data_IF_331420514977
#
_entry.id   IF_331420514977
#
_cell.length_a   1.000
_cell.length_b   1.000
_cell.length_c   1.000
_cell.angle_alpha   90.00
_cell.angle_beta   90.00
_cell.angle_gamma   90.00
#
_symmetry.space_group_name_H-M   'P 1'
#
loop_
_entity.id
_entity.type
_entity.pdbx_description
1 polymer ?
#
# COMPACT_ATOMS: atom_id res chain seq x y z
N UNK A 1 -22.36 -20.21 3.31
CA UNK A 1 -21.35 -19.37 2.72
C UNK A 1 -20.82 -18.25 3.48
N UNK A 2 -19.56 -18.16 3.67
CA UNK A 2 -18.92 -17.33 4.84
C UNK A 2 -18.90 -15.96 4.41
N UNK A 3 -19.76 -14.91 5.20
CA UNK A 3 -19.69 -13.73 4.48
C UNK A 3 -18.66 -12.84 5.45
N UNK A 4 -17.98 -11.96 4.56
CA UNK A 4 -16.63 -10.97 4.70
C UNK A 4 -17.68 -9.57 4.92
N UNK A 5 -17.89 -8.91 6.31
CA UNK A 5 -18.59 -7.90 7.01
C UNK A 5 -17.04 -6.48 6.60
N UNK A 6 -17.14 -6.11 5.35
CA UNK A 6 -16.38 -4.95 5.27
C UNK A 6 -16.53 -3.60 5.93
N UNK A 7 -15.96 -3.39 6.66
CA UNK A 7 -15.69 -1.64 7.41
C UNK A 7 -14.46 -1.35 7.00
N UNK A 8 -14.97 0.42 6.09
CA UNK A 8 -13.97 1.53 5.45
C UNK A 8 -13.55 2.50 6.54
N UNK A 9 -12.74 3.17 5.79
CA UNK A 9 -12.93 4.69 6.39
C UNK A 9 -14.02 4.98 6.63
N UNK A 10 -15.04 6.00 7.66
CA UNK A 10 -15.63 6.82 7.83
C UNK A 10 -15.46 8.82 7.06
N UNK A 11 -14.08 8.36 6.78
CA UNK A 11 -13.64 10.16 6.13
C UNK A 11 -13.66 10.24 4.87
N UNK A 12 -13.85 8.74 4.03
CA UNK A 12 -13.23 8.92 2.88
C UNK A 12 -13.95 7.64 2.15
N UNK A 13 -15.01 8.23 0.88
CA UNK A 13 -16.03 7.33 0.34
C UNK A 13 -14.77 5.97 -0.96
N UNK A 14 -15.18 4.88 -0.51
CA UNK A 14 -14.50 3.74 -1.42
C UNK A 14 -15.38 4.20 -2.95
N UNK A 15 -14.51 4.77 -3.68
CA UNK A 15 -14.96 4.67 -4.94
C UNK A 15 -13.46 4.86 -6.04
N UNK A 16 -13.65 4.23 -7.38
CA UNK A 16 -12.42 4.41 -8.41
C UNK A 16 -11.85 5.08 -8.77
N UNK A 17 -12.45 6.60 -8.87
CA UNK A 17 -12.11 7.76 -9.23
C UNK A 17 -11.11 8.11 -7.48
N UNK A 18 -11.22 7.68 -6.59
CA UNK A 18 -10.70 8.22 -5.12
C UNK A 18 -9.35 7.54 -5.65
N UNK A 19 -8.41 8.09 -6.29
CA UNK A 19 -7.56 7.53 -6.53
C UNK A 19 -6.29 7.96 -5.48
N UNK A 20 -6.49 8.97 -5.44
CA UNK A 20 -5.30 9.72 -4.11
C UNK A 20 -5.61 8.92 -2.84
N UNK A 21 -6.29 8.18 -2.61
CA UNK A 21 -6.66 7.32 -1.29
C UNK A 21 -6.28 5.58 -1.81
N UNK A 22 -5.09 5.04 -1.43
CA UNK A 22 -4.99 4.15 -1.61
C UNK A 22 -5.65 3.06 -0.99
N UNK A 23 -6.30 3.04 0.05
CA UNK A 23 -6.66 2.16 0.65
C UNK A 23 -8.19 2.07 -0.06
N UNK A 24 -8.78 3.00 -0.40
CA UNK A 24 -10.23 3.15 -1.54
C UNK A 24 -9.87 1.98 -2.63
N UNK A 25 -8.50 2.18 -3.48
CA UNK A 25 -8.54 1.37 -4.64
C UNK A 25 -8.29 -0.42 -3.82
N UNK A 26 -7.49 -0.72 -2.96
CA UNK A 26 -7.32 -1.66 -2.44
C UNK A 26 -8.38 -2.52 -2.18
N UNK A 27 -9.36 -1.74 -1.13
CA UNK A 27 -10.69 -2.08 -0.91
C UNK A 27 -11.94 -2.67 -1.86
N UNK A 28 -11.79 -1.91 -3.00
CA UNK A 28 -12.34 -2.36 -4.18
C UNK A 28 -11.76 -3.46 -4.93
N UNK A 29 -10.51 -3.54 -4.91
CA UNK A 29 -9.76 -4.41 -5.46
C UNK A 29 -10.11 -5.68 -4.53
N UNK A 30 -9.79 -5.81 -3.63
CA UNK A 30 -10.43 -6.97 -2.75
C UNK A 30 -11.95 -7.72 -2.53
N UNK A 31 -12.71 -6.52 -2.51
CA UNK A 31 -14.38 -6.96 -2.71
C UNK A 31 -14.21 -7.59 -3.95
N UNK A 32 -13.85 -7.32 -5.28
CA UNK A 32 -13.89 -7.84 -6.29
C UNK A 32 -13.45 -9.14 -6.72
N UNK A 33 -12.61 -9.65 -5.98
CA UNK A 33 -11.62 -10.53 -5.96
C UNK A 33 -12.17 -11.63 -4.97
N UNK A 34 -12.44 -11.16 -3.77
CA UNK A 34 -12.95 -12.40 -3.11
C UNK A 34 -14.53 -13.17 -3.70
N UNK A 35 -15.61 -11.83 -4.12
CA UNK A 35 -16.42 -12.59 -4.49
C UNK A 35 -15.98 -12.87 -5.83
N UNK A 36 -15.65 -12.62 -6.94
CA UNK A 36 -15.09 -13.98 -8.34
C UNK A 36 -14.65 -15.05 -6.96
N UNK A 37 -14.24 -15.51 -6.09
CA UNK A 37 -13.69 -16.18 -5.51
C UNK A 37 -14.61 -17.36 -4.55
N UNK A 38 -16.13 -16.63 -4.83
CA UNK A 38 -16.91 -17.05 -3.81
C UNK A 38 -17.25 -16.75 -2.55
N UNK A 39 -16.46 -15.66 -2.42
CA UNK A 39 -16.94 -15.09 -0.89
C UNK A 39 -18.22 -14.08 -0.93
N UNK A 40 -18.87 -14.33 0.06
CA UNK A 40 -20.30 -13.00 0.04
C UNK A 40 -19.82 -12.18 1.00
N UNK A 41 -19.73 -11.11 0.25
CA UNK A 41 -19.18 -9.48 0.79
C UNK A 41 -20.44 -8.37 1.15
N UNK A 42 -20.12 -7.93 2.07
CA UNK A 42 -21.01 -6.87 2.27
C UNK A 42 -19.97 -5.44 3.07
N UNK A 43 -20.51 -4.26 2.15
CA UNK A 43 -19.70 -3.21 2.61
C UNK A 43 -20.68 -2.39 3.34
N UNK A 44 -19.80 -1.69 4.76
CA UNK A 44 -20.10 -0.94 5.16
C UNK A 44 -20.06 0.51 4.88
N UNK A 45 -20.65 1.47 4.64
CA UNK A 45 -20.41 1.82 3.28
C UNK A 45 -20.53 3.80 3.96
N UNK A 46 -20.42 4.76 3.46
CA UNK A 46 -20.25 6.16 3.49
C UNK A 46 -21.06 6.91 2.38
N UNK A 47 -21.75 7.82 2.35
CA UNK A 47 -22.36 8.15 0.71
C UNK A 47 -21.10 8.62 0.25
N UNK A 48 -21.57 8.27 -1.67
CA UNK A 48 -20.80 8.26 -2.65
C UNK A 48 -19.76 7.11 -2.64
N UNK A 49 -20.07 5.77 -1.78
CA UNK A 49 -18.86 4.78 -1.80
C UNK A 49 -19.68 3.88 -3.18
N UNK A 50 -18.38 2.94 -4.02
CA UNK A 50 -19.05 2.60 -5.25
C UNK A 50 -18.69 1.27 -5.05
N UNK A 51 -19.12 0.52 -5.12
CA UNK A 51 -18.07 -0.98 -4.79
C UNK A 51 -19.06 -2.48 -5.67
N UNK A 52 -18.70 -3.45 -5.96
CA UNK A 52 -19.37 -4.49 -6.75
C UNK A 52 -19.97 -5.55 -6.21
N UNK A 53 -20.17 -5.52 -4.42
CA UNK A 53 -20.73 -6.04 -4.00
C UNK A 53 -21.86 -5.53 -3.26
N UNK A 54 -22.82 -6.02 -2.46
CA UNK A 54 -23.50 -5.60 -1.44
C UNK A 54 -23.14 -4.38 -0.56
N UNK A 55 -23.82 -3.48 -0.50
CA UNK A 55 -23.51 -1.92 0.53
C UNK A 55 -24.09 -1.37 0.99
N UNK A 56 -24.16 -1.23 2.31
CA UNK A 56 -25.37 -0.81 3.57
C UNK A 56 -24.69 0.46 3.44
N UNK A 57 -25.51 1.60 3.60
CA UNK A 57 -24.83 3.33 3.73
C UNK A 57 -25.21 2.86 5.33
N UNK A 58 -23.84 3.71 5.81
CA UNK A 58 -24.32 4.03 7.69
C UNK A 58 -23.94 5.44 7.75
N UNK A 59 -23.46 6.16 6.92
CA UNK A 59 -23.83 8.07 7.38
C UNK A 59 -24.84 8.36 6.23
N UNK A 60 -25.75 9.05 6.31
CA UNK A 60 -27.06 9.45 5.86
C UNK A 60 -26.50 10.94 4.88
N UNK A 61 -25.29 11.94 5.69
CA UNK A 61 -24.69 13.03 5.56
C UNK A 61 -23.42 13.13 5.80
N UNK A 62 -22.91 13.75 5.86
CA UNK A 62 -20.73 14.22 6.29
C UNK A 62 -21.12 15.11 7.00
N UNK A 63 -20.96 13.77 8.51
CA UNK A 63 -20.75 15.18 9.72
C UNK A 63 -20.12 15.88 10.66
N UNK A 64 -20.02 16.55 10.64
CA UNK A 64 -19.21 18.42 10.53
C UNK A 64 -17.95 17.88 11.41
N UNK A 65 -17.60 16.84 12.01
CA UNK A 65 -16.24 16.33 13.16
C UNK A 65 -16.30 15.28 12.68
N UNK A 66 -14.73 15.20 12.79
CA UNK A 66 -13.92 13.62 12.59
C UNK A 66 -15.16 12.21 13.25
N UNK A 67 -14.72 12.55 14.81
CA UNK A 67 -15.08 12.18 15.77
C UNK A 67 -16.61 11.71 15.69
N UNK A 68 -17.20 12.81 15.74
CA UNK A 68 -18.70 12.50 15.48
C UNK A 68 -18.53 11.09 14.45
N UNK A 69 -18.24 11.25 13.36
CA UNK A 69 -17.86 10.36 12.09
C UNK A 69 -17.71 9.15 12.01
N UNK A 70 -16.80 8.98 13.33
CA UNK A 70 -16.46 7.43 13.46
C UNK A 70 -17.44 7.05 14.06
N UNK A 71 -17.90 7.85 14.97
CA UNK A 71 -18.60 7.47 16.41
C UNK A 71 -20.12 7.07 15.45
N UNK A 72 -20.83 7.69 14.95
CA UNK A 72 -21.57 7.54 13.95
C UNK A 72 -21.51 6.24 13.48
N UNK A 73 -21.04 6.49 12.25
CA UNK A 73 -20.48 5.45 11.35
C UNK A 73 -20.40 4.29 12.30
N UNK A 74 -19.30 3.75 13.16
CA UNK A 74 -19.62 2.62 14.00
C UNK A 74 -20.96 1.76 14.78
N UNK A 75 -21.70 3.24 15.35
CA UNK A 75 -22.59 3.05 15.83
C UNK A 75 -23.33 1.89 14.82
N UNK A 76 -23.51 2.62 13.61
CA UNK A 76 -24.45 2.02 12.62
C UNK A 76 -23.91 0.80 11.84
N UNK A 77 -22.64 0.65 11.61
CA UNK A 77 -22.04 -0.73 11.19
C UNK A 77 -22.25 -1.56 12.22
N UNK A 78 -21.92 -1.43 13.62
CA UNK A 78 -22.44 -2.21 14.19
C UNK A 78 -23.88 -2.75 14.56
N UNK A 79 -25.07 -1.94 14.41
CA UNK A 79 -26.03 -2.70 14.33
C UNK A 79 -26.70 -3.19 12.91
N UNK A 80 -26.23 -2.51 12.09
CA UNK A 80 -26.16 -3.95 10.57
C UNK A 80 -25.64 -4.95 10.72
N UNK A 81 -24.07 -5.05 10.87
CA UNK A 81 -23.99 -6.02 10.96
C UNK A 81 -24.63 -7.01 11.98
N UNK A 82 -25.19 -6.55 12.96
CA UNK A 82 -25.84 -7.56 13.77
C UNK A 82 -27.09 -8.17 13.36
N UNK A 83 -27.70 -7.34 12.32
CA UNK A 83 -28.81 -7.58 11.85
C UNK A 83 -28.68 -8.85 10.38
N UNK A 84 -27.56 -8.35 10.00
CA UNK A 84 -27.05 -9.38 8.57
C UNK A 84 -25.98 -10.97 9.15
N UNK A 85 -25.37 -10.69 10.08
CA UNK A 85 -24.04 -11.29 10.69
C UNK A 85 -24.84 -12.57 10.84
N UNK A 86 -24.48 -14.15 10.40
CA UNK A 86 -24.40 -15.54 10.71
C UNK A 86 -22.92 -15.90 11.28
N UNK A 87 -23.22 -17.20 12.39
CA UNK A 87 -22.28 -18.21 12.88
C UNK A 87 -20.81 -18.37 11.63
N UNK A 88 -19.27 -18.17 12.15
CA UNK A 88 -18.87 -18.02 11.34
C UNK A 88 -18.27 -17.10 9.97
N UNK A 89 -18.86 -16.03 10.60
CA UNK A 89 -18.69 -14.74 9.59
C UNK A 89 -17.91 -14.41 10.08
N UNK A 90 -16.98 -13.45 9.31
CA UNK A 90 -15.63 -12.49 9.59
C UNK A 90 -16.02 -11.02 9.44
N UNK A 91 -15.05 -10.02 10.20
CA UNK A 91 -15.77 -8.65 10.03
C UNK A 91 -14.17 -8.47 9.43
N UNK A 92 -13.99 -7.91 8.40
CA UNK A 92 -12.86 -7.26 7.81
C UNK A 92 -12.62 -5.70 7.84
N UNK A 93 -11.60 -5.39 8.33
CA UNK A 93 -11.40 -4.06 8.91
C UNK A 93 -10.44 -3.72 8.05
N UNK A 94 -10.15 -2.06 6.87
CA UNK A 94 -9.38 -1.51 6.44
C UNK A 94 -8.96 -0.42 6.52
N UNK A 95 -8.95 0.51 8.24
CA UNK A 95 -8.68 1.65 8.80
C UNK A 95 -8.10 1.30 9.77
N UNK A 96 -8.31 0.63 10.67
CA UNK A 96 -7.53 0.13 12.09
C UNK A 96 -8.60 0.29 13.05
N UNK A 97 -8.18 0.92 13.91
CA UNK A 97 -8.75 1.58 15.37
C UNK A 97 -10.11 2.67 14.49
N UNK A 98 -10.31 3.28 13.39
CA UNK A 98 -11.50 3.48 13.15
C UNK A 98 -12.79 2.40 13.21
N UNK A 99 -12.01 1.55 12.59
CA UNK A 99 -13.14 0.72 12.70
C UNK A 99 -14.00 -0.58 14.29
N UNK A 100 -12.63 -0.32 15.29
CA UNK A 100 -12.58 -1.17 16.43
C UNK A 100 -14.18 -0.78 17.23
N UNK A 101 -14.32 0.37 17.07
CA UNK A 101 -16.26 0.26 17.82
C UNK A 101 -17.31 -0.63 17.20
N UNK A 102 -17.45 -0.98 16.30
CA UNK A 102 -18.20 -1.58 15.48
C UNK A 102 -17.64 -3.28 15.69
N UNK A 103 -16.30 -3.32 15.41
CA UNK A 103 -15.56 -4.59 15.68
C UNK A 103 -16.04 -5.45 16.60
N UNK A 104 -15.56 -4.74 18.07
CA UNK A 104 -15.82 -5.20 19.38
C UNK A 104 -17.19 -5.18 19.75
N UNK A 105 -18.33 -4.76 18.90
CA UNK A 105 -19.40 -5.03 19.20
C UNK A 105 -19.92 -6.50 19.27
N UNK A 106 -19.11 -7.12 18.08
CA UNK A 106 -18.90 -8.66 17.55
C UNK A 106 -17.98 -9.41 17.70
N UNK A 107 -17.89 -9.94 19.13
CA UNK A 107 -16.74 -11.03 19.56
C UNK A 107 -17.27 -11.84 19.15
N UNK A 108 -18.13 -12.38 19.25
CA UNK A 108 -18.50 -13.96 18.50
C UNK A 108 -18.00 -14.28 16.92
N UNK A 109 -17.47 -12.91 15.94
CA UNK A 109 -16.90 -13.28 14.82
C UNK A 109 -15.27 -12.66 14.66
N UNK A 110 -14.41 -12.90 13.68
CA UNK A 110 -13.17 -13.04 13.62
C UNK A 110 -13.10 -12.03 13.55
N UNK A 111 -12.21 -11.00 13.55
CA UNK A 111 -11.63 -9.58 13.23
C UNK A 111 -10.51 -9.95 12.99
N UNK A 112 -10.35 -9.42 11.25
CA UNK A 112 -9.08 -9.11 10.64
C UNK A 112 -9.04 -8.11 9.99
N UNK A 113 -7.78 -7.96 9.78
CA UNK A 113 -7.10 -6.47 9.30
C UNK A 113 -6.23 -6.93 7.99
N UNK A 114 -6.91 -6.91 6.77
CA UNK A 114 -6.33 -7.14 6.10
C UNK A 114 -5.22 -5.59 5.56
N UNK A 115 -3.66 -5.85 4.16
CA UNK A 115 -2.88 -5.00 4.55
C UNK A 115 -2.69 -4.47 5.15
N UNK A 116 -2.14 -4.44 6.38
CA UNK A 116 -1.84 -3.68 7.14
C UNK A 116 -0.22 -2.73 6.96
N UNK A 117 -0.27 -1.46 6.43
CA UNK A 117 0.58 -0.92 5.88
C UNK A 117 1.37 0.73 6.41
N UNK A 118 0.10 1.10 7.79
CA UNK A 118 -0.24 1.94 8.69
C UNK A 118 0.66 1.82 9.51
N UNK A 119 0.49 2.96 10.88
CA UNK A 119 0.76 3.41 12.13
C UNK A 119 0.54 1.98 12.89
N UNK A 120 1.42 1.35 13.85
CA UNK A 120 1.48 0.11 14.70
C UNK A 120 0.14 0.12 16.07
N UNK A 121 -0.18 1.62 16.09
CA UNK A 121 -1.02 1.77 17.07
C UNK A 121 -2.52 1.73 16.39
N UNK A 122 -2.74 1.74 15.72
CA UNK A 122 -3.74 1.79 14.68
C UNK A 122 -4.15 0.63 14.74
N UNK A 123 -3.30 -0.50 15.08
CA UNK A 123 -3.69 -1.94 14.80
C UNK A 123 -4.42 -2.74 15.57
N UNK A 124 -5.74 -3.34 15.39
CA UNK A 124 -6.49 -3.99 16.77
C UNK A 124 -6.83 -5.20 16.40
N UNK A 125 -7.02 -5.08 15.51
CA UNK A 125 -7.71 -6.69 15.31
C UNK A 125 -6.84 -8.14 15.69
N UNK A 126 -7.41 -8.98 15.98
CA UNK A 126 -6.60 -10.23 16.08
C UNK A 126 -6.09 -11.08 14.85
N UNK A 127 -6.32 -11.27 14.44
CA UNK A 127 -5.73 -11.97 12.47
C UNK A 127 -5.40 -10.51 11.80
N UNK A 128 -3.96 -10.61 11.45
CA UNK A 128 -3.45 -9.66 10.60
C UNK A 128 -2.96 -10.29 9.41
N UNK A 129 -2.80 -9.45 8.18
CA UNK A 129 -2.23 -9.32 7.30
C UNK A 129 -1.37 -8.19 6.78
N UNK A 130 0.14 -8.42 7.14
CA UNK A 130 0.68 -7.48 6.78
C UNK A 130 1.45 -7.29 5.56
N UNK A 131 1.63 -5.67 5.02
CA UNK A 131 2.24 -5.85 4.04
C UNK A 131 3.68 -5.92 3.34
N UNK A 132 4.43 -6.62 4.18
CA UNK A 132 5.90 -6.77 4.30
C UNK A 132 6.22 -7.23 6.28
N UNK A 133 7.31 -8.15 5.97
CA UNK A 133 8.04 -8.58 7.13
C UNK A 133 8.48 -7.63 8.04
N UNK A 134 8.91 -6.32 7.38
CA UNK A 134 9.25 -5.42 7.99
C UNK A 134 8.37 -5.02 8.70
N UNK A 135 7.04 -4.68 8.33
CA UNK A 135 5.77 -4.18 8.88
C UNK A 135 5.22 -5.33 10.19
N UNK A 136 5.50 -5.98 9.68
CA UNK A 136 5.09 -7.25 11.04
C UNK A 136 5.97 -7.26 11.83
N UNK A 137 7.37 -7.39 11.55
CA UNK A 137 8.06 -7.30 12.92
C UNK A 137 8.20 -5.62 13.44
N UNK A 138 8.05 -4.45 12.76
CA UNK A 138 8.00 -3.33 13.79
C UNK A 138 6.74 -3.41 14.29
N UNK A 139 5.74 -3.92 14.15
CA UNK A 139 4.09 -4.09 14.97
C UNK A 139 4.74 -5.47 16.17
N UNK A 140 5.17 -5.98 15.96
CA UNK A 140 6.29 -7.23 16.92
C UNK A 140 6.69 -6.56 17.89
N UNK A 141 7.83 -5.60 17.63
CA UNK A 141 8.43 -4.62 18.26
C UNK A 141 7.94 -4.03 18.99
N UNK A 142 7.17 -2.99 18.48
CA UNK A 142 5.74 -2.21 19.50
C UNK A 142 5.00 -2.31 20.03
N UNK A 143 4.55 -3.80 19.90
CA UNK A 143 3.46 -4.25 20.79
C UNK A 143 4.65 -5.32 22.00
N UNK A 144 5.98 -5.35 21.59
CA UNK A 144 6.61 -6.37 23.38
C UNK A 144 5.78 -8.00 22.85
N UNK A 145 5.86 -8.13 21.74
CA UNK A 145 5.37 -9.49 20.86
C UNK A 145 6.79 -10.46 20.36
N UNK A 146 8.14 -9.77 20.92
CA UNK A 146 8.61 -10.70 20.07
C UNK A 146 8.93 -11.50 20.93
N UNK A 147 8.57 -12.60 21.43
CA UNK A 147 8.72 -14.12 22.80
C UNK A 147 7.18 -14.82 22.15
N UNK A 148 6.09 -14.09 21.75
CA UNK A 148 4.85 -14.64 21.39
C UNK A 148 3.93 -13.90 21.04
N UNK A 149 4.87 -14.16 19.00
CA UNK A 149 4.31 -13.37 18.18
C UNK A 149 2.97 -14.85 17.69
N UNK A 150 2.05 -13.95 16.68
CA UNK A 150 0.63 -14.72 16.46
C UNK A 150 0.99 -15.37 15.69
N UNK A 151 0.24 -16.55 16.08
CA UNK A 151 0.52 -17.85 14.85
C UNK A 151 -0.55 -17.61 13.70
N UNK A 152 -1.12 -16.70 13.64
CA UNK A 152 -2.05 -16.20 12.52
C UNK A 152 -2.37 -14.93 11.57
N UNK A 153 -1.11 -14.32 12.03
CA UNK A 153 -0.48 -13.39 11.18
C UNK A 153 0.44 -13.81 9.66
N UNK A 154 -0.15 -12.84 9.00
CA UNK A 154 0.12 -13.27 7.35
C UNK A 154 0.77 -12.01 7.25
N UNK A 155 1.69 -12.30 5.57
CA UNK A 155 2.28 -11.75 5.28
C UNK A 155 2.13 -11.10 3.74
N UNK A 156 1.10 -10.39 3.32
CA UNK A 156 0.63 -10.54 2.01
C UNK A 156 0.39 -9.08 1.40
N UNK A 157 1.60 -8.88 0.61
CA UNK A 157 1.99 -7.43 -0.06
C UNK A 157 0.83 -6.72 -1.09
N UNK A 158 0.74 -5.33 -1.48
CA UNK A 158 0.14 -4.67 -2.25
C UNK A 158 -0.02 -5.30 -3.35
N UNK A 159 -0.46 -5.60 -3.80
CA UNK A 159 -1.17 -6.37 -5.06
C UNK A 159 -1.34 -4.52 -6.66
N UNK A 160 -0.77 -5.14 -7.42
CA UNK A 160 -0.25 -3.79 -8.32
C UNK A 160 -1.21 -4.86 -9.61
N UNK A 161 -2.05 -4.08 -10.69
CA UNK A 161 -2.52 -4.68 -11.61
C UNK A 161 -1.53 -4.21 -12.64
N UNK A 162 -1.26 -5.63 -13.01
CA UNK A 162 0.08 -5.23 -14.33
C UNK A 162 -0.54 -4.67 -15.93
N UNK A 163 -1.78 -4.97 -16.10
CA UNK A 163 -2.54 -4.13 -16.85
C UNK A 163 -2.60 -2.61 -16.64
N UNK A 164 -2.34 -1.52 -15.78
CA UNK A 164 -2.77 -1.01 -15.75
C UNK A 164 -1.51 -0.24 -16.19
N UNK A 165 0.01 -0.44 -16.30
CA UNK A 165 0.98 -0.25 -16.77
C UNK A 165 1.57 -0.80 -18.16
N UNK A 166 2.22 -0.04 -19.03
CA UNK A 166 2.91 -0.20 -20.09
C UNK A 166 4.22 -0.67 -20.03
N UNK A 167 4.74 -1.12 -20.40
CA UNK A 167 6.25 -1.67 -20.64
C UNK A 167 6.99 -1.18 -21.75
N UNK A 168 8.32 -0.65 -21.19
CA UNK A 168 8.91 -0.81 -22.22
C UNK A 168 10.93 -0.84 -21.63
N UNK A 169 11.59 -2.04 -22.85
CA UNK A 169 12.77 -1.65 -22.44
C UNK A 169 13.76 -0.30 -22.85
N UNK A 170 13.05 0.28 -23.58
CA UNK A 170 13.81 1.57 -23.87
C UNK A 170 13.49 2.82 -23.15
N UNK A 171 14.61 3.37 -22.27
CA UNK A 171 14.68 4.05 -21.61
C UNK A 171 15.19 5.53 -21.75
N UNK A 172 14.65 6.72 -21.39
CA UNK A 172 15.42 7.96 -21.34
C UNK A 172 16.29 8.20 -20.37
N UNK A 173 17.45 9.42 -20.82
CA UNK A 173 18.71 9.32 -19.92
C UNK A 173 18.09 10.64 -18.46
N UNK A 174 17.14 9.96 -17.67
CA UNK A 174 16.77 10.78 -16.39
C UNK A 174 16.23 9.29 -15.02
N UNK A 175 16.22 10.11 -14.08
CA UNK A 175 15.91 9.01 -13.26
C UNK A 175 14.34 9.98 -12.50
N UNK A 176 13.82 8.88 -11.95
CA UNK A 176 12.54 9.73 -11.31
C UNK A 176 11.93 9.23 -9.77
N UNK A 177 12.33 10.67 -8.70
CA UNK A 177 11.50 10.58 -7.67
C UNK A 177 10.26 10.50 -8.01
N UNK A 178 9.01 9.58 -6.89
CA UNK A 178 7.80 9.26 -7.34
C UNK A 178 7.41 9.34 -5.87
N UNK A 179 6.81 10.41 -5.58
CA UNK A 179 6.38 10.79 -4.01
C UNK A 179 6.43 12.06 -3.61
N UNK A 180 5.42 12.43 -2.32
CA UNK A 180 5.67 13.42 -1.92
C UNK A 180 6.77 14.19 -1.41
N UNK A 181 7.24 15.22 -1.59
CA UNK A 181 8.03 16.29 -1.50
C UNK A 181 8.28 16.37 -0.02
N UNK A 182 9.14 15.46 1.10
CA UNK A 182 8.78 15.34 2.34
C UNK A 182 10.05 15.18 2.65
N UNK A 183 11.01 15.62 3.81
CA UNK A 183 11.88 15.35 4.47
C UNK A 183 12.49 13.73 4.30
N UNK A 184 11.34 13.02 5.04
CA UNK A 184 11.60 11.84 5.25
C UNK A 184 11.56 10.89 4.41
N UNK A 185 10.70 11.24 3.23
CA UNK A 185 11.07 10.59 1.60
C UNK A 185 12.38 10.86 1.11
N UNK A 186 12.98 11.33 1.43
CA UNK A 186 15.00 11.86 0.86
C UNK A 186 15.03 12.51 0.01
N UNK A 187 14.11 13.51 -0.05
CA UNK A 187 14.47 14.27 -1.55
C UNK A 187 15.27 14.80 -1.90
N UNK A 188 16.30 15.46 -0.90
CA UNK A 188 17.84 16.15 -0.86
C UNK A 188 18.86 14.96 -1.07
N UNK A 189 18.72 13.43 -0.98
CA UNK A 189 19.34 12.34 -1.32
C UNK A 189 19.39 12.31 -3.27
N UNK A 190 18.09 12.24 -3.05
CA UNK A 190 17.72 12.18 -4.62
C UNK A 190 18.69 13.16 -5.73
N UNK A 191 18.22 14.44 -5.42
CA UNK A 191 19.02 15.71 -6.10
C UNK A 191 20.14 15.57 -5.44
N UNK A 192 20.77 15.50 -4.80
CA UNK A 192 22.32 15.45 -4.74
C UNK A 192 23.54 13.78 -4.98
N UNK A 193 22.48 12.59 -5.39
CA UNK A 193 23.09 11.59 -5.93
C UNK A 193 23.27 11.56 -7.42
N UNK A 194 22.05 12.40 -8.14
CA UNK A 194 21.86 12.56 -9.38
C UNK A 194 22.56 13.74 -9.66
N UNK A 195 22.76 14.80 -9.22
CA UNK A 195 23.96 15.95 -9.11
C UNK A 195 25.03 15.26 -9.37
N UNK A 196 25.52 14.39 -8.24
CA UNK A 196 27.19 14.07 -8.16
C UNK A 196 27.50 13.10 -9.29
N UNK A 197 26.37 12.53 -9.81
CA UNK A 197 26.47 11.26 -10.80
C UNK A 197 26.21 12.01 -12.61
N UNK A 198 26.22 13.32 -12.43
CA UNK A 198 25.65 14.37 -13.84
C UNK A 198 24.33 13.88 -14.20
N UNK A 199 23.27 12.96 -13.73
CA UNK A 199 22.18 12.73 -14.07
C UNK A 199 20.43 13.85 -14.46
N UNK A 200 19.65 13.58 -15.16
CA UNK A 200 18.76 14.56 -14.67
C UNK A 200 17.95 13.87 -13.87
N UNK A 201 17.06 14.49 -12.67
CA UNK A 201 16.05 13.94 -12.05
C UNK A 201 14.68 14.36 -12.58
N UNK A 202 13.77 13.86 -12.51
CA UNK A 202 12.38 14.44 -12.76
C UNK A 202 11.89 14.11 -11.48
N UNK A 203 10.89 14.80 -10.56
CA UNK A 203 10.29 15.03 -9.14
C UNK A 203 9.01 14.98 -9.57
N UNK A 204 7.98 14.01 -9.28
CA UNK A 204 6.53 13.55 -9.55
C UNK A 204 6.04 13.47 -7.91
N UNK A 205 5.20 14.39 -7.94
CA UNK A 205 4.17 14.26 -6.53
C UNK A 205 3.91 15.65 -6.16
N UNK A 206 3.23 15.73 -4.83
CA UNK A 206 2.72 16.81 -4.08
C UNK A 206 3.95 17.14 -3.03
N UNK A 207 4.20 18.62 -2.99
CA UNK A 207 4.83 19.53 -2.08
C UNK A 207 5.85 20.18 -3.05
N UNK A 208 6.49 21.10 -1.60
CA UNK A 208 7.56 22.20 -2.67
C UNK A 208 9.16 21.97 -2.65
N UNK A 209 9.82 22.59 -3.21
CA UNK A 209 11.15 22.13 -3.12
C UNK A 209 11.97 23.59 -2.21
N UNK A 210 11.06 25.06 -2.15
CA UNK A 210 11.31 25.72 -1.68
C UNK A 210 11.15 25.50 0.06
N UNK A 211 10.78 24.33 0.22
CA UNK A 211 10.29 23.72 2.09
C UNK A 211 11.40 23.26 2.75
N UNK A 212 12.43 23.09 1.23
CA UNK A 212 14.15 22.18 1.70
C UNK A 212 14.72 22.76 1.38
N UNK A 213 15.09 24.20 1.59
CA UNK A 213 15.91 25.43 1.15
C UNK A 213 16.61 25.33 -0.65
N UNK A 214 15.34 24.99 -1.18
CA UNK A 214 15.56 25.22 -2.74
C UNK A 214 15.07 26.21 -2.90
N UNK A 215 15.49 27.58 -2.72
CA UNK A 215 14.86 28.58 -3.59
C UNK A 215 14.79 29.06 -5.50
N UNK A 216 15.49 28.51 -5.89
CA UNK A 216 15.47 27.65 -6.98
C UNK A 216 15.84 26.32 -7.30
N UNK A 217 14.85 25.81 -8.47
CA UNK A 217 15.34 24.37 -9.25
C UNK A 217 16.60 24.31 -9.81
N UNK A 218 16.78 23.19 -8.98
CA UNK A 218 18.65 23.11 -9.36
C UNK A 218 18.66 22.58 -11.21
N UNK A 219 19.52 22.92 -11.69
CA UNK A 219 19.43 23.27 -13.39
C UNK A 219 18.75 21.79 -14.07
N UNK A 220 19.13 20.40 -13.43
CA UNK A 220 19.18 19.28 -13.57
C UNK A 220 18.16 18.29 -12.81
N UNK A 221 17.28 19.37 -12.70
CA UNK A 221 15.71 18.62 -12.10
C UNK A 221 14.82 19.42 -12.64
N UNK A 222 13.78 18.62 -13.13
CA UNK A 222 12.03 19.19 -13.70
C UNK A 222 11.00 18.88 -12.44
N UNK A 223 10.19 19.60 -12.14
CA UNK A 223 9.18 19.10 -11.18
C UNK A 223 8.22 19.05 -12.17
N UNK A 224 7.59 17.81 -11.90
CA UNK A 224 6.73 17.33 -12.88
C UNK A 224 5.13 17.45 -11.79
N UNK A 225 5.27 17.71 -10.47
CA UNK A 225 4.08 18.05 -9.80
C UNK A 225 3.16 16.73 -9.66
N UNK A 226 1.84 16.96 -9.05
CA UNK A 226 1.02 15.94 -9.33
C UNK A 226 0.93 15.36 -10.32
N UNK A 227 0.67 14.12 -10.71
CA UNK A 227 0.72 13.12 -12.03
C UNK A 227 -0.61 12.66 -11.79
N UNK A 228 -1.19 12.81 -13.18
CA UNK A 228 -2.71 11.90 -13.40
C UNK A 228 -2.00 10.08 -13.95
N UNK A 229 -2.96 8.99 -13.64
CA UNK A 229 -2.43 7.72 -13.54
C UNK A 229 -1.92 7.83 -15.20
N UNK A 230 -2.19 8.22 -16.26
CA UNK A 230 -1.27 8.08 -17.56
C UNK A 230 -0.21 8.89 -17.46
N UNK A 231 -0.13 10.49 -17.21
CA UNK A 231 1.76 10.69 -16.74
C UNK A 231 2.50 10.03 -16.05
N UNK A 232 2.13 9.45 -14.57
CA UNK A 232 2.74 7.96 -13.78
C UNK A 232 3.26 6.97 -15.01
N UNK A 233 2.78 6.31 -15.58
CA UNK A 233 2.62 5.51 -16.34
C UNK A 233 3.87 5.43 -17.26
N UNK A 234 4.05 7.01 -17.88
CA UNK A 234 4.83 7.62 -18.91
C UNK A 234 5.98 8.16 -18.15
N UNK A 235 5.99 8.74 -17.16
CA UNK A 235 7.14 8.90 -16.19
C UNK A 235 7.84 7.69 -15.98
N UNK A 236 7.24 6.57 -15.37
CA UNK A 236 8.05 5.52 -14.65
C UNK A 236 8.33 5.06 -16.14
N UNK A 237 7.25 4.71 -16.97
CA UNK A 237 7.86 4.00 -18.11
C UNK A 237 9.11 3.87 -18.95
N UNK A 238 9.69 5.39 -19.72
CA UNK A 238 11.07 5.51 -19.57
C UNK A 238 12.03 6.39 -18.65
N UNK A 239 11.58 5.96 -17.19
CA UNK A 239 12.92 6.39 -16.28
C UNK A 239 13.93 5.58 -16.38
N UNK A 240 15.04 5.70 -15.85
CA UNK A 240 16.58 4.72 -16.24
C UNK A 240 16.05 4.26 -14.83
N UNK A 241 15.53 4.29 -13.84
CA UNK A 241 15.70 4.05 -12.25
C UNK A 241 14.62 5.01 -11.63
N UNK A 242 13.46 4.56 -10.65
CA UNK A 242 12.79 5.23 -9.62
C UNK A 242 13.68 5.24 -8.80
N UNK A 243 13.78 6.50 -7.52
CA UNK A 243 14.64 6.80 -6.45
C UNK A 243 14.10 6.77 -5.56
N UNK A 244 14.22 5.94 -4.33
CA UNK A 244 13.29 6.00 -3.17
C UNK A 244 14.13 5.95 -1.97
N UNK A 245 14.89 6.99 -1.73
CA UNK A 245 15.99 7.25 -0.51
C UNK A 245 15.55 7.52 1.06
N UNK A 246 14.35 6.83 1.16
CA UNK A 246 13.31 7.27 2.63
C UNK A 246 14.24 7.24 3.25
N UNK A 247 13.97 7.81 4.84
CA UNK A 247 14.76 7.67 6.39
C UNK A 247 14.07 6.91 7.18
N UNK A 248 12.61 7.03 6.73
CA UNK A 248 11.75 6.24 7.63
C UNK A 248 11.74 4.67 6.88
N UNK A 249 10.96 3.53 7.98
CA UNK A 249 10.87 2.08 7.81
C UNK A 249 9.36 2.22 6.85
N UNK A 250 9.99 2.17 5.47
CA UNK A 250 8.67 2.07 4.00
C UNK A 250 8.23 0.50 4.42
N UNK A 251 6.74 1.06 4.57
CA UNK A 251 5.93 -0.13 4.65
C UNK A 251 6.55 -1.37 3.80
N UNK A 252 6.17 -1.02 2.36
CA UNK A 252 6.23 -1.59 1.29
C UNK A 252 6.79 -0.93 -0.14
N UNK A 253 6.71 0.42 -0.28
CA UNK A 253 6.66 0.83 -1.55
C UNK A 253 6.00 1.19 -2.93
N UNK A 254 5.17 0.88 -3.25
CA UNK A 254 4.01 0.81 -4.01
C UNK A 254 5.02 1.51 -5.34
N UNK A 255 5.86 2.32 -5.44
CA UNK A 255 6.39 3.25 -6.46
C UNK A 255 7.76 2.17 -7.13
N UNK A 256 8.00 1.06 -6.27
CA UNK A 256 9.41 0.24 -6.50
C UNK A 256 8.18 -0.64 -7.39
N UNK A 257 7.09 -1.14 -7.08
CA UNK A 257 6.81 -2.42 -7.72
C UNK A 257 5.71 -1.85 -9.08
N UNK A 258 5.58 -0.43 -8.84
CA UNK A 258 5.17 0.30 -10.28
C UNK A 258 5.77 0.53 -11.09
N UNK A 259 7.37 1.25 -10.81
CA UNK A 259 8.38 1.03 -11.50
C UNK A 259 8.40 -0.20 -12.24
N UNK A 260 8.66 -1.32 -11.19
CA UNK A 260 9.07 -2.72 -12.37
C UNK A 260 7.54 -3.27 -13.14
N UNK A 261 6.55 -3.02 -12.78
CA UNK A 261 5.27 -3.00 -13.86
C UNK A 261 6.01 -2.50 -14.86
N UNK A 262 6.92 -1.24 -14.87
CA UNK A 262 6.88 -0.53 -16.22
C UNK A 262 8.43 -1.00 -16.72
N UNK A 263 9.01 -2.01 -16.23
CA UNK A 263 10.36 -2.89 -16.44
C UNK A 263 11.87 -1.38 -15.80
N UNK A 264 10.79 -0.08 -15.22
CA UNK A 264 12.04 0.53 -14.33
C UNK A 264 12.28 -0.18 -12.67
N UNK A 265 13.93 -0.43 -13.14
CA UNK A 265 14.95 -0.81 -11.73
C UNK A 265 14.69 -0.06 -10.82
N UNK A 266 15.17 -0.03 -9.36
CA UNK A 266 14.64 0.88 -8.01
C UNK A 266 15.89 0.90 -7.46
N UNK A 267 15.88 2.73 -7.05
CA UNK A 267 17.72 2.69 -6.21
C UNK A 267 16.63 3.49 -4.80
N UNK A 268 16.99 2.11 -3.82
CA UNK A 268 15.98 2.59 -2.65
C UNK A 268 16.86 2.53 -1.85
N UNK A 269 16.55 2.77 0.16
CA UNK A 269 17.57 2.61 1.30
C UNK A 269 17.28 0.84 1.39
N UNK A 270 18.41 0.73 2.31
CA UNK A 270 18.49 -0.52 2.40
C UNK A 270 17.34 -1.22 3.98
N UNK A 271 16.12 -0.83 3.40
CA UNK A 271 15.64 -1.36 5.24
C UNK A 271 14.06 -0.84 4.52
N UNK A 272 13.09 -1.33 5.35
CA UNK A 272 11.63 -1.26 5.43
C UNK A 272 11.29 -2.37 4.72
N UNK A 273 10.53 -1.86 3.85
CA UNK A 273 9.71 -2.84 2.97
C UNK A 273 10.54 -2.74 1.18
N UNK A 274 11.42 -2.17 1.26
CA UNK A 274 12.55 -2.09 0.28
C UNK A 274 13.40 -3.34 0.19
N UNK A 275 13.94 -3.18 1.71
CA UNK A 275 14.55 -4.73 1.53
C UNK A 275 14.27 -6.13 1.11
N UNK A 276 12.12 -6.06 0.72
CA UNK A 276 11.96 -7.06 0.61
C UNK A 276 11.62 -7.14 -1.04
N UNK A 277 11.69 -5.71 -1.58
CA UNK A 277 10.45 -5.66 -2.66
C UNK A 277 12.06 -5.78 -3.99
N UNK A 278 13.29 -4.94 -3.55
CA UNK A 278 14.49 -4.88 -4.24
C UNK A 278 15.30 -5.48 -4.18
N UNK A 279 15.50 -6.56 -5.25
CA UNK A 279 16.17 -7.78 -5.29
C UNK A 279 17.80 -6.96 -5.37
N UNK A 280 18.68 -7.32 -4.82
CA UNK A 280 20.50 -6.39 -5.13
C UNK A 280 20.63 -7.52 -5.80
N UNK A 281 20.89 -5.88 -7.07
CA UNK A 281 21.41 -6.60 -8.71
C UNK A 281 20.82 -6.87 -9.48
N UNK A 282 19.64 -7.18 -9.14
CA UNK A 282 18.98 -7.88 -10.15
C UNK A 282 17.76 -7.31 -10.99
N UNK A 283 16.72 -6.52 -9.56
CA UNK A 283 15.64 -5.67 -9.86
C UNK A 283 16.09 -4.49 -9.34
N UNK A 284 17.45 -3.93 -9.10
CA UNK A 284 17.91 -2.39 -8.53
C UNK A 284 18.66 -2.63 -7.53
N UNK A 285 19.37 -1.40 -6.67
CA UNK A 285 20.01 -1.14 -5.82
C UNK A 285 19.36 -0.96 -4.84
N UNK A 286 19.90 -1.48 -3.73
CA UNK A 286 19.63 -0.73 -2.11
C UNK A 286 20.79 -0.21 -1.59
N UNK A 287 21.12 0.78 -1.12
CA UNK A 287 21.58 2.08 -0.82
C UNK A 287 21.73 2.28 0.98
N UNK A 288 23.00 2.54 1.66
CA UNK A 288 23.27 2.57 2.72
C UNK A 288 23.67 3.72 3.39
N UNK A 289 24.80 4.40 2.40
CA UNK A 289 25.12 5.26 2.08
C UNK A 289 25.41 6.65 0.67
N UNK A 290 25.79 7.44 0.93
CA UNK A 290 25.10 8.78 -0.41
C UNK A 290 26.44 7.83 -1.39
N UNK A 291 27.74 7.40 -1.33
CA UNK A 291 28.50 6.63 -2.06
C UNK A 291 27.61 5.75 -2.99
N UNK A 292 26.97 5.33 -2.68
CA UNK A 292 26.17 3.60 -2.97
C UNK A 292 25.19 4.61 -3.72
N UNK A 293 23.88 5.67 -3.65
CA UNK A 293 23.53 6.15 -4.49
C UNK A 293 24.24 6.43 -5.80
N UNK A 294 24.91 7.07 -5.67
CA UNK A 294 25.89 7.81 -6.64
C UNK A 294 26.33 6.41 -7.72
N UNK A 295 27.04 5.59 -7.13
CA UNK A 295 27.28 4.34 -7.58
C UNK A 295 26.12 4.16 -8.14
N UNK A 296 24.79 2.98 -7.75
CA UNK A 296 23.92 2.73 -8.27
C UNK A 296 23.52 3.73 -9.47
N UNK A 297 22.98 4.63 -9.48
CA UNK A 297 23.11 5.64 -10.48
C UNK A 297 24.03 5.72 -11.39
N UNK A 298 25.22 5.18 -11.49
CA UNK A 298 26.03 5.09 -12.22
C UNK A 298 26.06 4.00 -12.77
N UNK A 299 25.38 2.30 -12.46
CA UNK A 299 25.45 1.32 -12.55
C UNK A 299 24.21 0.71 -13.60
N UNK A 300 23.74 1.81 -13.19
CA UNK A 300 21.82 0.95 -13.19
C UNK A 300 21.37 0.74 -14.62
N UNK A 301 22.21 0.76 -15.80
CA UNK A 301 22.22 0.04 -17.07
C UNK A 301 22.62 -1.75 -17.13
N UNK A 302 23.52 -1.70 -15.90
CA UNK A 302 23.47 -3.35 -15.43
C UNK A 302 22.00 -3.96 -15.54
N UNK A 303 21.06 -3.81 -14.55
CA UNK A 303 19.83 -4.32 -14.41
C UNK A 303 19.11 -4.39 -15.77
N UNK A 304 18.25 -5.54 -16.41
CA UNK A 304 17.92 -5.97 -17.37
C UNK A 304 16.37 -5.51 -16.66
N UNK A 305 15.99 -4.28 -18.17
CA UNK A 305 14.19 -3.90 -17.72
C UNK A 305 13.37 -5.28 -17.53
N UNK A 306 13.74 -6.31 -18.29
CA UNK A 306 12.65 -7.35 -18.73
C UNK A 306 12.29 -8.26 -17.02
N UNK A 307 13.39 -7.71 -16.49
CA UNK A 307 13.54 -9.16 -15.56
C UNK A 307 12.76 -8.27 -13.81
N UNK A 308 13.02 -6.88 -13.99
CA UNK A 308 12.40 -6.40 -13.40
C UNK A 308 10.65 -6.36 -13.55
N UNK A 309 10.49 -6.24 -14.77
CA UNK A 309 8.86 -6.48 -15.32
C UNK A 309 8.14 -8.06 -14.77
N UNK A 310 9.56 -8.68 -15.29
CA UNK A 310 8.49 -10.11 -14.70
C UNK A 310 8.80 -10.93 -13.14
N UNK A 311 9.68 -10.41 -12.24
CA UNK A 311 9.66 -9.69 -11.36
C UNK A 311 8.51 -9.77 -10.37
N UNK A 312 8.23 -8.26 -11.00
CA UNK A 312 6.95 -7.57 -10.44
C UNK A 312 5.39 -8.65 -10.58
N UNK A 313 5.38 -8.84 -12.06
CA UNK A 313 4.14 -9.85 -12.51
C UNK A 313 4.07 -11.27 -11.70
N UNK A 314 5.14 -11.48 -11.30
CA UNK A 314 5.10 -13.56 -10.86
C UNK A 314 5.07 -12.98 -8.65
N UNK A 315 5.11 -11.83 -7.97
CA UNK A 315 5.28 -11.74 -6.84
C UNK A 315 3.96 -10.94 -6.84
N UNK A 316 3.64 -9.37 -7.68
CA UNK A 316 2.74 -8.53 -7.19
C UNK A 316 1.60 -8.30 -7.68
N UNK A 317 0.99 -9.07 -8.81
CA UNK A 317 0.72 -9.02 -10.14
C UNK A 317 -1.20 -9.10 -8.88
N UNK A 318 -2.11 -8.72 -8.91
CA UNK A 318 -3.43 -8.45 -8.39
C UNK A 318 -3.55 -10.03 -8.28
N UNK A 319 -3.52 -11.01 -9.00
CA UNK A 319 -3.97 -12.20 -9.71
C UNK A 319 -3.08 -13.16 -8.78
N UNK A 320 -2.24 -12.63 -9.06
CA UNK A 320 -1.34 -13.17 -7.31
C UNK A 320 -1.68 -13.21 -6.21
N UNK A 321 -1.81 -11.72 -6.04
CA UNK A 321 -1.36 -11.25 -4.23
C UNK A 321 -3.05 -11.92 -3.86
N UNK A 322 -3.60 -11.52 -4.64
CA UNK A 322 -5.36 -12.17 -4.01
C UNK A 322 -5.71 -13.52 -4.12
N UNK A 323 -5.13 -14.22 -4.60
CA UNK A 323 -4.76 -15.90 -4.63
C UNK A 323 -4.32 -16.00 -2.98
N UNK A 324 -3.67 -15.16 -2.59
CA UNK A 324 -2.96 -15.46 -0.93
C UNK A 324 -4.18 -15.14 -0.18
N UNK A 325 -4.86 -14.08 -0.65
CA UNK A 325 -6.14 -13.27 0.24
C UNK A 325 -6.77 -14.56 0.75
N UNK A 326 -7.15 -15.29 -0.25
CA UNK A 326 -8.17 -16.22 -0.61
C UNK A 326 -7.68 -17.39 0.21
N UNK A 327 -6.51 -17.78 0.08
CA UNK A 327 -5.87 -18.66 0.75
C UNK A 327 -5.71 -18.36 2.53
N UNK A 328 -6.08 -17.67 3.13
CA UNK A 328 -5.68 -16.76 4.17
C UNK A 328 -7.37 -16.83 4.64
N UNK A 329 -8.13 -16.35 4.01
CA UNK A 329 -9.47 -16.58 4.51
C UNK A 329 -10.06 -17.72 4.67
N UNK A 330 -9.62 -18.64 3.68
CA UNK A 330 -10.33 -19.90 3.51
C UNK A 330 -9.40 -20.61 4.94
N UNK A 331 -8.03 -20.46 5.00
CA UNK A 331 -7.80 -21.36 6.54
C UNK A 331 -8.07 -20.54 7.42
N UNK A 332 -8.58 -18.99 8.22
CA UNK A 332 -8.95 -18.92 9.12
C UNK A 332 -10.85 -18.93 9.23
N UNK A 333 -11.42 -19.14 7.85
CA UNK A 333 -12.60 -19.64 8.05
C UNK A 333 -13.07 -21.27 8.41
N UNK A 334 -11.75 -22.42 8.33
CA UNK A 334 -11.56 -23.47 8.64
C UNK A 334 -11.12 -23.61 10.13
N UNK A 335 -11.05 -22.94 11.39
CA UNK A 335 -10.20 -22.79 12.16
C UNK A 335 -11.47 -22.65 13.41
N UNK A 336 -11.58 -23.41 14.13
CA UNK A 336 -12.23 -23.32 15.27
C UNK A 336 -12.00 -22.13 16.00
N UNK A 337 -13.11 -21.48 16.51
CA UNK A 337 -12.79 -20.08 17.71
C UNK A 337 -11.92 -20.44 18.69
N UNK A 338 -10.50 -21.03 18.50
CA UNK A 338 -9.67 -20.50 19.81
C UNK A 338 -9.43 -19.24 20.20
N UNK A 339 -9.49 -18.82 21.67
CA UNK A 339 -9.23 -17.93 22.29
C UNK A 339 -8.08 -18.52 23.24
N UNK A 340 -6.80 -18.14 22.81
CA UNK A 340 -6.16 -18.35 23.77
C UNK A 340 -6.65 -17.85 25.73
#
# INVERSE_FOLDING_TARGET
MTTLHILTSPHSPVHINNRADPFSIAVIKFIDHMTMHGWNCIHYSIPNSVVSCTSIQCLDELVDTAENRITQYNNAASLAIGQNKQPGDMIVCFHGIENQAATMAHPDLKAVEPSIGYMTEAVFADYRAFVSYAQMHMFYGARGMLMNPSWWDAVIPNGITSSEFEYTEKKDDYFLYFGRVIESKGIHIAIQATKAAGKKLIIAGPGKLSDFGYDKTPAHVTIAGLCNATQRNQLMMYAKAVIGPTHYVEPFGNMVVEGYMCGTPAITTDWGGFAETVVQGVTGFRCREFREFVSAIENIDSINPRTCRLWAVDNYDDAVVHKRFDQYFNKLSQMDFYRP
#
